data_IF_941467467411
#
_entry.id   IF_941467467411
#
_cell.length_a   1.000
_cell.length_b   1.000
_cell.length_c   1.000
_cell.angle_alpha   90.00
_cell.angle_beta   90.00
_cell.angle_gamma   90.00
#
_symmetry.space_group_name_H-M   'P 1'
#
loop_
_entity.id
_entity.type
_entity.pdbx_description
1 polymer ?
#
# COMPACT_ATOMS: atom_id res chain seq x y z
N UNK A 1 -5.09 -5.58 -17.25
CA UNK A 1 -4.51 -5.70 -15.71
C UNK A 1 -2.76 -5.61 -15.89
N UNK A 2 -2.18 -4.66 -15.22
CA UNK A 2 -0.88 -4.58 -15.53
C UNK A 2 -0.12 -5.32 -14.45
N UNK A 3 -0.47 -5.42 -13.09
CA UNK A 3 0.17 -5.84 -11.96
C UNK A 3 -0.99 -6.32 -10.96
N UNK A 4 -0.66 -7.45 -10.89
CA UNK A 4 -1.94 -8.72 -9.70
C UNK A 4 -0.51 -9.11 -8.75
N UNK A 5 -0.87 -8.74 -7.44
CA UNK A 5 -0.45 -10.25 -6.59
C UNK A 5 -1.28 -10.08 -5.49
N UNK A 6 -1.06 -11.36 -4.76
CA UNK A 6 -2.66 -11.77 -3.78
C UNK A 6 -1.58 -12.35 -2.29
N UNK A 7 -0.28 -13.20 -2.75
CA UNK A 7 0.98 -13.20 -1.61
C UNK A 7 0.70 -14.97 -1.40
N UNK A 8 -0.18 -15.60 -2.13
CA UNK A 8 -0.32 -16.88 -1.80
C UNK A 8 0.43 -18.22 -2.58
N UNK A 9 1.97 -17.65 -3.57
CA UNK A 9 2.53 -17.89 -4.31
C UNK A 9 3.34 -18.41 -3.83
N UNK A 10 3.92 -17.64 -2.32
CA UNK A 10 5.23 -18.13 -1.06
C UNK A 10 4.72 -18.79 0.03
N UNK A 11 5.35 -19.66 0.95
CA UNK A 11 5.30 -19.95 1.89
C UNK A 11 5.47 -19.25 2.95
N UNK A 12 4.73 -18.87 3.90
CA UNK A 12 4.76 -17.79 5.03
C UNK A 12 6.46 -18.51 6.08
N UNK A 13 7.14 -17.25 6.34
CA UNK A 13 6.79 -15.73 6.16
C UNK A 13 7.31 -15.41 5.46
N UNK A 14 8.01 -15.93 3.81
CA UNK A 14 9.06 -15.17 2.79
C UNK A 14 7.86 -14.42 2.19
N UNK A 15 8.37 -13.01 1.42
CA UNK A 15 7.72 -12.45 0.34
C UNK A 15 8.03 -12.75 -1.26
N UNK A 16 6.83 -12.55 -1.73
CA UNK A 16 7.02 -13.00 -3.31
C UNK A 16 8.23 -12.23 -4.21
N UNK A 17 9.07 -12.89 -4.57
CA UNK A 17 9.91 -12.11 -5.65
C UNK A 17 9.50 -10.20 -5.61
N UNK A 18 11.02 -9.39 -5.32
CA UNK A 18 10.79 -8.19 -6.10
C UNK A 18 10.11 -7.28 -4.38
N UNK A 19 9.60 -7.91 -3.75
CA UNK A 19 8.82 -7.53 -3.00
C UNK A 19 9.79 -7.05 -1.46
N UNK A 20 9.83 -5.83 -0.92
CA UNK A 20 10.93 -5.78 -0.18
C UNK A 20 10.58 -5.18 1.08
N UNK A 21 11.04 -5.67 2.27
CA UNK A 21 10.66 -5.04 3.46
C UNK A 21 11.50 -4.94 4.39
N UNK A 22 11.73 -3.31 4.86
CA UNK A 22 12.50 -3.03 5.51
C UNK A 22 11.68 -1.98 6.86
N UNK A 23 12.65 -1.91 8.00
CA UNK A 23 12.69 -1.04 8.96
C UNK A 23 13.30 -0.21 9.36
N UNK A 24 12.48 1.70 8.92
CA UNK A 24 13.49 2.60 8.80
C UNK A 24 13.27 2.70 10.63
N UNK A 25 12.89 2.46 11.13
CA UNK A 25 12.79 2.40 12.55
C UNK A 25 11.94 1.68 12.89
N UNK A 26 12.22 1.02 14.58
CA UNK A 26 11.95 0.46 15.26
C UNK A 26 12.27 -1.06 15.60
N UNK A 27 11.78 -2.06 16.48
CA UNK A 27 12.82 -3.29 16.33
C UNK A 27 11.54 -4.62 14.98
N UNK A 28 12.43 -5.33 15.22
CA UNK A 28 11.63 -6.40 14.41
C UNK A 28 10.16 -6.80 14.78
N UNK A 29 9.28 -6.99 14.37
CA UNK A 29 9.32 -7.96 12.76
C UNK A 29 9.79 -7.12 11.60
N UNK A 30 9.74 -7.43 10.28
CA UNK A 30 9.95 -7.16 9.46
C UNK A 30 8.25 -7.27 9.00
N UNK A 31 7.65 -6.63 8.02
CA UNK A 31 6.23 -7.35 6.80
C UNK A 31 6.89 -8.88 6.33
N UNK A 32 6.02 -9.34 6.07
CA UNK A 32 6.04 -10.36 5.86
C UNK A 32 4.87 -11.17 5.42
N UNK A 33 4.61 -12.47 4.83
CA UNK A 33 3.57 -13.26 4.68
C UNK A 33 3.13 -13.91 6.05
N UNK A 34 1.69 -13.90 6.09
CA UNK A 34 0.87 -14.47 7.30
C UNK A 34 -0.34 -15.22 6.62
N UNK A 35 -0.40 -16.19 7.22
CA UNK A 35 -1.65 -17.16 6.79
C UNK A 35 -2.81 -17.29 8.10
N UNK A 36 -2.48 -16.75 9.41
CA UNK A 36 -3.19 -16.96 10.68
C UNK A 36 -3.41 -16.05 11.25
N UNK A 37 -3.73 -15.90 12.27
CA UNK A 37 -3.86 -14.60 13.33
C UNK A 37 -4.80 -13.62 13.04
N UNK A 38 -4.41 -12.29 13.80
CA UNK A 38 -5.27 -11.07 13.89
C UNK A 38 -4.62 -10.00 12.52
N UNK A 39 -4.80 -9.36 12.68
CA UNK A 39 -6.67 -8.62 12.67
C UNK A 39 -7.25 -9.37 11.64
N UNK A 40 -8.50 -10.15 11.88
CA UNK A 40 -9.23 -11.36 11.28
C UNK A 40 -10.42 -10.41 10.24
N UNK A 41 -10.06 -11.20 8.85
CA UNK A 41 -9.60 -12.04 8.39
C UNK A 41 -7.99 -12.46 8.32
N UNK A 42 -7.70 -13.29 8.06
CA UNK A 42 -6.04 -13.68 8.01
C UNK A 42 -5.89 -13.23 6.63
N UNK A 43 -6.81 -13.31 5.66
CA UNK A 43 -6.23 -13.32 4.18
C UNK A 43 -7.74 -12.99 3.69
N UNK A 44 -7.73 -12.40 2.22
CA UNK A 44 -8.79 -11.88 1.31
C UNK A 44 -8.92 -13.30 0.27
N UNK A 45 -7.69 -13.54 0.14
CA UNK A 45 -7.84 -14.65 -0.96
C UNK A 45 -6.52 -15.56 -0.61
N UNK A 46 -7.04 -16.76 -0.03
CA UNK A 46 -6.51 -17.53 0.56
C UNK A 46 -5.04 -18.22 -0.29
N UNK A 47 -3.97 -19.04 0.40
CA UNK A 47 -3.81 -19.03 1.86
C UNK A 47 -3.69 -17.79 2.83
N UNK A 48 -2.45 -16.84 2.33
CA UNK A 48 -1.94 -15.57 2.43
C UNK A 48 -2.05 -14.06 2.41
N UNK A 49 -1.95 -13.29 3.48
CA UNK A 49 -1.50 -11.86 3.04
C UNK A 49 -0.34 -11.48 3.56
N UNK A 50 0.22 -10.11 3.06
CA UNK A 50 0.96 -9.23 3.65
C UNK A 50 0.66 -8.92 5.05
N UNK A 51 1.63 -9.21 6.29
CA UNK A 51 1.21 -8.31 7.56
C UNK A 51 2.47 -7.53 8.38
N UNK A 52 1.70 -6.87 9.05
CA UNK A 52 3.08 -6.12 9.95
C UNK A 52 2.32 -6.09 11.07
N UNK A 53 3.10 -6.15 12.56
CA UNK A 53 2.40 -5.83 13.78
C UNK A 53 2.36 -4.44 14.01
N UNK A 54 1.78 -3.77 15.36
CA UNK A 54 1.89 -2.96 15.64
C UNK A 54 2.48 -2.90 16.93
N UNK A 55 3.80 -2.74 17.05
CA UNK A 55 4.25 -2.14 18.56
C UNK A 55 4.29 -1.00 19.44
N UNK A 56 4.11 -1.38 20.70
CA UNK A 56 4.34 -0.65 21.89
C UNK A 56 5.62 0.35 22.04
N UNK A 57 6.51 0.86 20.89
CA UNK A 57 7.25 1.47 20.51
C UNK A 57 7.29 1.87 18.99
N UNK A 58 7.98 3.44 19.26
CA UNK A 58 8.14 4.02 17.67
C UNK A 58 8.71 3.26 16.54
N UNK A 59 7.88 2.97 15.66
CA UNK A 59 8.58 1.78 14.46
C UNK A 59 8.18 2.48 13.27
N UNK A 60 9.03 2.17 12.08
CA UNK A 60 8.65 2.75 10.80
C UNK A 60 8.70 1.42 9.96
N UNK A 61 7.75 1.13 9.72
CA UNK A 61 7.92 -0.45 8.86
C UNK A 61 7.31 -0.67 7.19
N UNK A 62 7.92 -0.55 6.48
CA UNK A 62 7.90 -1.09 5.16
C UNK A 62 7.74 -1.87 4.19
N UNK A 63 7.04 -1.91 3.69
CA UNK A 63 7.00 -3.09 2.96
C UNK A 63 6.70 -1.77 1.23
N UNK A 64 7.40 -2.49 0.05
CA UNK A 64 7.57 -1.69 -1.10
C UNK A 64 7.33 -3.41 -2.32
N UNK A 65 6.82 -2.52 -3.13
CA UNK A 65 6.39 -3.42 -4.24
C UNK A 65 7.41 -3.47 -5.39
N UNK A 66 7.15 -4.65 -5.92
CA UNK A 66 7.83 -4.80 -7.23
C UNK A 66 7.47 -3.08 -7.90
N UNK A 67 8.99 -3.16 -9.57
CA UNK A 67 8.91 -2.08 -10.36
C UNK A 67 7.54 -2.12 -11.21
N UNK A 68 6.56 -1.15 -11.33
CA UNK A 68 5.74 -0.88 -12.49
C UNK A 68 5.60 -0.20 -13.34
N UNK A 69 5.46 -0.24 -14.15
CA UNK A 69 5.02 1.56 -15.54
C UNK A 69 3.98 1.87 -15.71
N UNK A 70 3.29 3.30 -15.58
CA UNK A 70 1.97 3.43 -15.28
C UNK A 70 1.44 4.50 -16.35
N UNK A 71 0.37 4.25 -16.78
CA UNK A 71 -0.48 5.38 -17.71
C UNK A 71 -2.12 5.10 -17.05
N UNK A 72 -2.38 6.14 -15.99
CA UNK A 72 -3.43 6.46 -15.44
C UNK A 72 -4.45 5.41 -15.34
N UNK A 73 -3.88 4.87 -14.15
CA UNK A 73 -4.10 3.55 -13.50
C UNK A 73 -5.15 3.65 -12.37
N UNK A 74 -6.02 2.81 -12.01
CA UNK A 74 -6.33 2.64 -10.58
C UNK A 74 -5.78 1.56 -10.07
N UNK A 75 -5.22 1.45 -8.68
CA UNK A 75 -5.01 0.26 -8.27
C UNK A 75 -6.14 -0.05 -7.10
N UNK A 76 -6.18 -1.06 -6.39
CA UNK A 76 -7.42 -1.83 -5.77
C UNK A 76 -6.30 -2.59 -5.14
N UNK A 77 -6.72 -2.79 -3.69
CA UNK A 77 -6.52 -3.96 -2.84
C UNK A 77 -7.31 -3.79 -1.89
N UNK A 78 -7.25 -4.95 -1.13
CA UNK A 78 -7.99 -5.66 0.23
C UNK A 78 -6.80 -5.53 1.23
N UNK A 79 -7.55 -5.04 2.36
CA UNK A 79 -7.04 -4.84 3.83
C UNK A 79 -8.16 -5.19 5.00
N UNK A 80 -7.11 -5.35 5.98
CA UNK A 80 -7.46 -5.07 7.52
C UNK A 80 -6.57 -4.46 8.40
N UNK A 81 -6.93 -3.90 9.33
CA UNK A 81 -6.14 -3.24 9.94
C UNK A 81 -7.00 -3.24 11.47
N UNK A 82 -6.23 -3.04 12.29
CA UNK A 82 -6.52 -2.50 14.12
C UNK A 82 -5.44 -2.18 14.41
N UNK A 83 -4.99 -0.73 14.25
CA UNK A 83 -4.23 0.08 14.88
C UNK A 83 -4.61 0.52 15.85
N UNK A 84 -3.56 1.18 16.84
CA UNK A 84 -3.72 2.12 18.04
C UNK A 84 -4.20 3.82 17.48
N UNK A 85 -5.52 3.72 18.59
CA UNK A 85 -6.43 5.27 18.35
C UNK A 85 -7.07 5.48 19.40
N UNK A 86 -7.45 6.66 19.08
CA UNK A 86 -8.07 7.54 20.33
C UNK A 86 -10.04 6.48 20.48
N UNK A 87 -10.03 6.19 21.41
CA UNK A 87 -11.14 5.74 21.95
C UNK A 87 -13.08 6.74 22.53
N UNK A 88 -11.77 7.86 22.48
CA UNK A 88 -12.60 8.90 22.79
C UNK A 88 -12.75 10.31 20.92
N UNK A 89 -11.94 10.62 20.63
CA UNK A 89 -11.92 10.72 19.45
C UNK A 89 -12.11 10.14 18.18
N UNK A 90 -12.55 9.94 17.47
CA UNK A 90 -12.84 9.15 16.35
C UNK A 90 -12.40 9.59 15.07
N UNK A 91 -11.43 10.81 14.94
CA UNK A 91 -10.41 11.44 14.32
C UNK A 91 -9.28 11.25 14.57
N UNK A 92 -8.88 10.73 15.24
CA UNK A 92 -7.51 11.02 16.19
C UNK A 92 -7.36 9.41 15.72
N UNK A 93 -5.55 8.78 15.37
CA UNK A 93 -4.90 7.72 15.60
C UNK A 93 -3.76 8.15 16.22
N UNK A 94 -3.17 7.13 16.89
CA UNK A 94 -1.60 7.05 17.76
C UNK A 94 -1.07 6.41 16.59
N UNK A 95 -0.95 5.33 15.85
CA UNK A 95 -0.61 4.56 14.82
C UNK A 95 -1.20 4.24 13.33
N UNK A 96 -0.61 4.14 12.79
CA UNK A 96 -1.10 4.45 11.02
C UNK A 96 -0.66 3.81 10.19
N UNK A 97 -0.97 3.68 9.25
CA UNK A 97 -0.80 2.75 8.13
C UNK A 97 -1.29 4.12 6.72
N UNK A 98 -0.37 4.14 6.10
CA UNK A 98 -0.28 5.01 4.88
C UNK A 98 0.08 4.57 3.72
N UNK A 99 -0.11 5.05 2.60
CA UNK A 99 0.38 4.36 1.14
C UNK A 99 1.10 5.51 0.26
N UNK A 100 2.21 5.22 0.38
CA UNK A 100 3.13 5.96 -0.24
C UNK A 100 3.42 5.45 -2.05
N UNK A 101 4.07 6.78 -2.47
CA UNK A 101 4.18 6.64 -4.34
C UNK A 101 5.64 6.84 -4.72
N UNK A 102 6.83 6.07 -5.21
CA UNK A 102 8.01 6.58 -5.69
C UNK A 102 7.90 6.54 -7.29
N UNK A 103 7.97 7.16 -7.84
CA UNK A 103 8.30 8.08 -9.01
C UNK A 103 9.88 8.13 -9.83
N UNK A 104 10.73 7.51 -9.21
CA UNK A 104 11.98 7.56 -9.16
C UNK A 104 13.02 6.47 -8.88
N UNK A 105 12.20 5.80 -9.30
CA UNK A 105 12.85 4.02 -8.98
C UNK A 105 12.89 4.33 -7.88
N UNK A 106 12.22 3.95 -6.44
CA UNK A 106 12.15 3.40 -5.22
C UNK A 106 13.13 4.49 -4.19
N UNK A 107 13.85 5.41 -5.13
CA UNK A 107 15.19 6.63 -4.65
C UNK A 107 14.08 7.48 -3.78
N UNK A 108 12.93 8.12 -3.91
CA UNK A 108 12.04 8.77 -2.88
C UNK A 108 10.36 8.18 -2.69
N UNK A 109 9.91 8.30 -1.61
CA UNK A 109 8.90 7.98 -1.47
C UNK A 109 7.69 9.56 -1.37
N UNK A 110 6.84 9.90 -1.62
CA UNK A 110 5.92 10.57 -1.07
C UNK A 110 4.46 10.08 -0.89
N UNK A 111 3.73 10.34 0.29
CA UNK A 111 2.55 10.07 0.36
C UNK A 111 1.12 10.10 -0.89
N UNK A 112 0.80 9.32 -0.91
CA UNK A 112 -0.34 9.36 -2.49
C UNK A 112 -0.88 10.10 -2.23
N UNK A 113 -1.45 11.00 -1.87
CA UNK A 113 -2.49 12.69 -1.59
C UNK A 113 -1.35 13.58 -2.52
N UNK A 114 -0.09 13.68 -1.54
CA UNK A 114 1.11 14.36 -1.91
C UNK A 114 1.17 14.55 -3.46
N UNK A 115 0.88 13.04 -3.52
CA UNK A 115 1.96 12.51 -5.18
C UNK A 115 0.86 12.90 -6.07
N UNK A 116 -0.32 13.67 -5.69
CA UNK A 116 -1.49 13.55 -6.51
C UNK A 116 -2.73 12.75 -6.88
N UNK A 117 -2.21 11.74 -6.25
CA UNK A 117 -3.45 10.34 -5.95
C UNK A 117 -4.60 10.94 -5.50
N UNK A 118 -5.43 10.40 -5.42
CA UNK A 118 -6.87 10.12 -4.66
C UNK A 118 -7.73 8.55 -4.02
N UNK A 119 -8.41 9.16 -3.45
CA UNK A 119 -8.87 7.76 -2.82
C UNK A 119 -10.38 7.97 -3.58
N UNK A 120 -11.21 6.57 -4.40
CA UNK A 120 -12.24 6.60 -4.69
C UNK A 120 -13.04 5.84 -3.80
N UNK A 121 -12.43 4.63 -2.91
CA UNK A 121 -13.03 4.16 -1.94
C UNK A 121 -11.67 3.56 -0.92
N UNK A 122 -12.76 3.46 0.08
CA UNK A 122 -11.59 2.91 1.38
C UNK A 122 -9.94 3.89 2.07
N UNK A 123 -10.14 5.39 1.48
CA UNK A 123 -9.19 6.42 1.95
C UNK A 123 -9.11 6.32 3.30
N UNK A 124 -7.81 7.12 3.74
CA UNK A 124 -7.60 7.05 5.27
C UNK A 124 -8.81 8.31 5.73
N UNK A 125 -9.04 7.65 7.26
CA UNK A 125 -9.75 7.50 8.13
C UNK A 125 -9.72 8.10 9.34
N UNK A 126 -8.23 9.18 9.50
CA UNK A 126 -7.90 9.22 10.63
C UNK A 126 -6.52 10.30 10.53
N UNK A 127 -6.40 11.04 11.08
CA UNK A 127 -4.64 12.07 11.67
C UNK A 127 -4.40 11.68 12.65
N UNK A 128 -2.96 11.35 12.23
CA UNK A 128 -1.80 10.67 13.52
C UNK A 128 -1.77 11.82 14.33
N UNK A 129 -1.57 11.59 15.93
CA UNK A 129 -1.25 12.72 16.86
C UNK A 129 0.13 13.22 16.29
N UNK A 130 -0.12 14.62 16.62
CA UNK A 130 1.15 15.43 16.31
C UNK A 130 2.34 15.30 17.03
N UNK A 131 2.22 14.40 19.19
CA UNK A 131 2.57 15.07 19.97
C UNK A 131 3.10 13.49 20.63
N UNK A 132 3.36 12.55 19.74
CA UNK A 132 3.51 11.10 20.52
C UNK A 132 4.24 10.41 19.85
N UNK A 133 5.25 11.00 19.23
CA UNK A 133 6.38 10.51 18.46
C UNK A 133 6.42 9.88 17.31
N UNK A 134 4.89 9.31 16.65
CA UNK A 134 4.89 8.45 15.35
C UNK A 134 5.45 9.03 13.98
N UNK A 135 6.25 7.91 13.84
CA UNK A 135 6.98 9.08 12.62
C UNK A 135 6.17 9.37 11.26
N UNK A 136 5.08 9.48 11.57
CA UNK A 136 3.68 10.09 10.35
C UNK A 136 3.36 10.52 11.01
N UNK A 137 3.21 11.47 12.52
CA UNK A 137 2.57 12.54 13.00
C UNK A 137 2.01 13.84 12.49
N UNK A 138 0.88 13.84 11.82
CA UNK A 138 0.50 14.75 11.92
C UNK A 138 -0.22 14.50 10.49
N UNK A 139 -0.47 13.16 10.05
CA UNK A 139 -0.70 12.91 7.98
C UNK A 139 -1.95 12.27 8.50
N UNK A 140 -2.50 12.31 7.34
CA UNK A 140 -3.69 11.35 7.10
C UNK A 140 -3.40 10.16 6.85
N UNK A 141 -4.04 8.77 7.59
CA UNK A 141 -3.44 7.69 7.78
C UNK A 141 -4.83 6.90 7.95
N UNK A 142 -4.85 5.56 7.61
CA UNK A 142 -5.78 4.22 8.43
C UNK A 142 -5.29 3.84 9.52
N UNK A 143 -6.42 4.17 10.63
CA UNK A 143 -5.92 3.98 12.14
C UNK A 143 -7.60 3.24 12.81
N UNK A 144 -7.19 2.67 14.24
CA UNK A 144 -8.03 2.06 14.72
C UNK A 144 -8.51 0.68 13.66
N UNK A 145 -9.86 0.43 14.34
CA UNK A 145 -10.11 -0.90 13.41
C UNK A 145 -10.77 -1.03 12.29
N UNK A 146 -10.24 -1.20 11.23
CA UNK A 146 -11.23 -1.57 10.14
C UNK A 146 -12.38 -2.19 10.19
N UNK A 147 -13.00 -2.99 11.18
CA UNK A 147 -14.04 -3.68 11.23
C UNK A 147 -14.33 -5.16 10.47
N UNK A 148 -12.88 -5.84 9.66
CA UNK A 148 -12.48 -6.56 8.94
C UNK A 148 -12.25 -6.00 7.69
N UNK A 149 -12.20 -7.14 6.21
CA UNK A 149 -11.80 -6.65 5.00
C UNK A 149 -12.53 -5.63 4.34
N UNK A 150 -11.62 -4.33 4.37
CA UNK A 150 -12.31 -3.89 2.97
C UNK A 150 -11.53 -3.49 1.89
N UNK A 151 -11.77 -2.60 0.87
CA UNK A 151 -11.61 -2.43 -0.58
C UNK A 151 -11.09 -1.44 -0.03
N UNK A 152 -9.90 -0.76 -0.92
CA UNK A 152 -9.03 0.28 -1.09
C UNK A 152 -8.93 0.32 -2.12
N UNK A 153 -9.67 1.77 -2.87
CA UNK A 153 -9.16 1.99 -4.44
C UNK A 153 -8.78 3.13 -4.42
N UNK A 154 -7.48 3.34 -5.71
CA UNK A 154 -6.90 4.76 -5.66
C UNK A 154 -6.70 4.96 -6.91
N UNK A 155 -6.99 5.75 -7.13
CA UNK A 155 -6.46 6.71 -8.36
C UNK A 155 -5.34 6.90 -8.41
N UNK A 156 -3.99 6.65 -9.06
CA UNK A 156 -2.85 6.70 -9.37
C UNK A 156 -2.13 7.85 -10.56
N UNK A 157 -1.90 9.04 -9.65
CA UNK A 157 -1.74 10.16 -11.01
C UNK A 157 -0.65 9.61 -11.95
N UNK A 158 -0.82 10.35 -12.99
CA UNK A 158 0.44 9.70 -14.04
C UNK A 158 1.94 10.66 -13.57
N UNK A 159 2.50 9.79 -14.14
CA UNK A 159 4.20 10.39 -13.45
C UNK A 159 4.81 9.58 -14.98
N UNK A 160 4.56 8.86 -16.06
CA UNK A 160 5.54 8.81 -16.88
C UNK A 160 7.03 7.98 -16.64
N UNK A 161 6.88 7.55 -15.88
CA UNK A 161 8.42 6.94 -15.09
C UNK A 161 7.93 5.18 -14.89
N UNK A 162 8.99 4.70 -14.46
CA UNK A 162 9.06 3.47 -13.64
C UNK A 162 8.82 3.82 -12.13
N UNK A 163 7.74 3.28 -11.13
CA UNK A 163 6.98 3.39 -9.86
C UNK A 163 7.00 2.35 -8.94
N UNK A 164 6.94 3.01 -7.49
CA UNK A 164 7.30 1.68 -6.86
C UNK A 164 5.87 2.31 -5.96
N UNK A 165 5.05 1.26 -5.21
CA UNK A 165 4.46 2.00 -3.85
C UNK A 165 5.19 1.01 -2.80
N UNK A 166 4.42 1.94 -2.00
CA UNK A 166 5.06 1.64 -0.37
C UNK A 166 3.72 1.62 0.50
N UNK A 167 3.73 0.40 1.26
CA UNK A 167 2.96 0.65 2.66
C UNK A 167 3.65 0.60 3.36
N UNK A 168 3.26 1.76 4.41
CA UNK A 168 4.10 2.48 5.01
C UNK A 168 3.34 1.90 6.81
N UNK A 169 3.57 1.04 7.74
CA UNK A 169 2.76 1.36 8.83
C UNK A 169 4.47 1.98 10.24
N UNK A 170 3.19 3.24 10.56
CA UNK A 170 4.19 4.17 11.62
C UNK A 170 3.46 3.62 13.25
N UNK A 171 4.29 3.62 14.18
CA UNK A 171 3.89 3.53 15.63
C UNK A 171 4.40 4.45 16.32
N UNK A 172 3.34 4.79 17.80
CA UNK A 172 4.10 6.19 18.68
C UNK A 172 4.94 5.25 20.09
N UNK A 173 4.92 5.89 20.78
CA UNK A 173 6.10 5.42 21.93
C UNK A 173 5.46 4.97 22.37
N UNK A 174 3.86 4.24 23.07
CA UNK A 174 3.34 3.34 23.62
C UNK A 174 2.26 2.65 22.92
N UNK A 175 1.30 1.73 23.65
CA UNK A 175 0.04 1.08 23.16
C UNK A 175 0.04 0.28 21.32
N UNK A 176 -0.98 -0.38 21.50
CA UNK A 176 -0.62 -1.66 20.28
C UNK A 176 -1.70 -2.15 19.67
N UNK A 177 -1.97 -2.49 18.54
CA UNK A 177 -3.08 -2.83 17.83
C UNK A 177 -2.68 -4.10 17.50
N UNK A 178 -3.41 -4.99 17.00
CA UNK A 178 -3.18 -6.07 15.92
C UNK A 178 -2.45 -6.23 15.22
N UNK A 179 -2.24 -4.81 14.24
CA UNK A 179 -1.52 -4.87 12.71
C UNK A 179 -2.21 -4.31 12.13
N UNK A 180 -1.75 -4.82 11.06
CA UNK A 180 -2.00 -4.50 9.39
C UNK A 180 -2.36 -5.63 8.47
N UNK A 181 -3.14 -5.91 7.82
CA UNK A 181 -2.92 -6.73 6.48
C UNK A 181 -3.48 -6.13 5.16
N UNK A 182 -2.57 -6.75 4.40
CA UNK A 182 -2.88 -6.10 2.91
C UNK A 182 -2.83 -7.33 1.87
N UNK A 183 -3.71 -7.65 1.16
CA UNK A 183 -3.82 -8.44 -0.16
C UNK A 183 -4.39 -8.03 -1.29
N UNK A 184 -4.17 -9.25 -2.39
CA UNK A 184 -5.35 -8.65 -3.57
C UNK A 184 -5.06 -7.47 -4.60
N UNK A 185 -3.69 -7.09 -4.36
CA UNK A 185 -2.88 -5.85 -4.85
C UNK A 185 -3.41 -6.03 -6.20
N UNK A 186 -3.92 -5.09 -7.22
CA UNK A 186 -4.19 -5.22 -8.40
C UNK A 186 -4.13 -3.54 -9.08
N UNK A 187 -3.11 -3.33 -10.36
CA UNK A 187 -2.81 -2.46 -10.98
C UNK A 187 -3.63 -2.55 -12.17
N UNK A 188 -4.86 -1.48 -12.59
CA UNK A 188 -5.33 -1.78 -14.13
C UNK A 188 -5.08 -0.47 -14.55
N UNK A 189 -4.73 -0.43 -16.11
CA UNK A 189 -4.55 0.78 -16.99
C UNK A 189 -5.14 0.38 -18.50
N UNK A 190 -4.97 1.66 -18.91
CA UNK A 190 -5.60 1.30 -20.30
C UNK A 190 -4.21 1.24 -20.85
N UNK A 191 -3.95 0.07 -21.70
CA UNK A 191 -2.56 0.29 -22.76
C UNK A 191 -2.90 0.74 -23.99
N UNK A 192 -2.49 1.55 -24.74
CA UNK A 192 -2.91 2.46 -25.73
C UNK A 192 -2.37 1.27 -26.72
N UNK A 193 -3.53 0.75 -27.42
CA UNK A 193 -3.55 0.38 -28.98
C UNK A 193 -2.35 0.91 -30.14
N UNK A 194 -0.83 0.28 -30.13
CA UNK A 194 -0.37 1.40 -31.34
C UNK A 194 -1.25 0.56 -32.84
N UNK A 195 -2.04 1.83 -33.07
CA UNK A 195 -2.67 1.56 -34.43
C UNK A 195 -1.11 1.52 -35.27
N UNK A 196 -0.89 0.34 -35.98
CA UNK A 196 -0.29 0.12 -37.29
C UNK A 196 -0.80 0.90 -38.37
N UNK A 197 -0.22 2.36 -38.71
CA UNK A 197 -0.27 3.69 -40.24
C UNK A 197 0.02 2.22 -41.23
N UNK A 198 -0.73 2.16 -41.51
CA UNK A 198 -0.47 0.82 -42.94
C UNK A 198 0.14 2.44 -43.87
N UNK A 199 1.19 2.33 -44.52
CA UNK A 199 1.30 3.25 -45.81
C UNK A 199 0.70 2.56 -47.04
N UNK A 200 -0.21 2.66 -47.42
CA UNK A 200 -0.78 3.13 -48.74
C UNK A 200 0.08 3.41 -49.41
N UNK A 201 0.95 1.90 -50.40
CA UNK A 201 1.65 2.38 -51.50
C UNK A 201 0.80 2.99 -52.64
N UNK A 202 0.94 3.87 -53.18
CA UNK A 202 0.66 4.40 -54.01
C UNK A 202 0.98 3.65 -55.13
N UNK A 203 0.33 3.22 -56.50
CA UNK A 203 0.87 2.89 -57.12
C UNK A 203 1.94 3.96 -58.29
N UNK A 204 2.84 3.25 -58.72
CA UNK A 204 3.96 4.50 -59.70
C UNK A 204 2.78 4.92 -61.18
N UNK A 205 2.65 6.07 -61.75
CA UNK A 205 1.89 6.28 -63.14
C UNK A 205 3.38 5.43 -63.86
N UNK A 206 2.62 5.17 -64.71
CA UNK A 206 3.38 4.38 -66.27
C UNK A 206 4.13 5.42 -67.16
#
# INVERSE_FOLDING_TARGET
MVFSENFDGVTPPALPPDWEAANSQGPPPFWVTSNSGVPIPPADTPPNAAFIDDPAEVSDKRLDSLHFILFGPQLTFRQTFNLEASSEDPNLGFDGGVLELSTDDGNTFQDILAAGGSFAMGGYNRIISADRGSPIAGRQAWSGNSGGLITTVVNIPWFGAQGRLRWRMASDTSGSGEGWRVDTVNITACVPVRRRVQHRRHPRPR
#
